data_IF_116244971412
#
_entry.id   IF_116244971412
#
_cell.length_a   1.000
_cell.length_b   1.000
_cell.length_c   1.000
_cell.angle_alpha   90.00
_cell.angle_beta   90.00
_cell.angle_gamma   90.00
#
_symmetry.space_group_name_H-M   'P 1'
#
loop_
_entity.id
_entity.type
_entity.pdbx_description
1 polymer ?
#
# COMPACT_ATOMS: atom_id res chain seq x y z
N UNK A 1 -8.64 -36.63 -83.06
CA UNK A 1 -9.17 -36.84 -81.98
C UNK A 1 -8.33 -35.85 -81.38
N UNK A 2 -9.19 -34.51 -80.91
CA UNK A 2 -7.96 -33.48 -79.61
C UNK A 2 -9.44 -33.38 -78.79
N UNK A 3 -9.02 -33.36 -77.67
CA UNK A 3 -9.72 -33.74 -76.44
C UNK A 3 -9.93 -32.50 -75.59
N UNK A 4 -10.81 -31.97 -75.56
CA UNK A 4 -11.30 -31.07 -74.65
C UNK A 4 -11.26 -30.70 -73.06
N UNK A 5 -10.01 -29.91 -72.65
CA UNK A 5 -9.62 -29.55 -71.48
C UNK A 5 -11.08 -28.82 -70.34
N UNK A 6 -10.99 -29.12 -69.40
CA UNK A 6 -12.55 -28.82 -68.80
C UNK A 6 -11.74 -27.55 -67.65
N UNK A 7 -11.94 -26.63 -67.66
CA UNK A 7 -11.48 -25.26 -67.20
C UNK A 7 -12.01 -26.11 -64.96
N UNK A 8 -11.39 -25.99 -64.67
CA UNK A 8 -11.47 -26.48 -62.41
C UNK A 8 -12.15 -24.65 -62.04
N UNK A 9 -13.05 -24.82 -61.21
CA UNK A 9 -13.35 -23.58 -60.33
C UNK A 9 -12.57 -23.37 -59.78
N UNK A 10 -12.92 -21.64 -59.28
CA UNK A 10 -12.25 -21.57 -58.10
C UNK A 10 -12.51 -22.30 -56.54
N UNK A 11 -11.53 -22.25 -55.66
CA UNK A 11 -11.35 -22.88 -54.82
C UNK A 11 -11.98 -22.05 -53.92
N UNK A 12 -13.01 -22.47 -52.71
CA UNK A 12 -13.40 -21.55 -51.74
C UNK A 12 -12.17 -21.38 -50.04
N UNK A 13 -12.22 -20.21 -50.19
CA UNK A 13 -11.31 -20.18 -48.97
C UNK A 13 -11.56 -20.84 -47.82
N UNK A 14 -10.49 -22.20 -47.41
CA UNK A 14 -10.88 -22.64 -46.49
C UNK A 14 -10.60 -21.65 -45.01
N UNK A 15 -11.44 -21.59 -44.33
CA UNK A 15 -11.07 -20.58 -42.66
C UNK A 15 -10.40 -22.10 -41.87
N UNK A 16 -9.52 -21.99 -42.03
CA UNK A 16 -8.76 -22.50 -40.65
C UNK A 16 -8.75 -22.02 -39.23
N UNK A 17 -9.32 -22.73 -38.38
CA UNK A 17 -9.49 -22.25 -36.86
C UNK A 17 -7.58 -22.20 -36.62
N UNK A 18 -7.23 -20.76 -36.01
CA UNK A 18 -5.70 -20.48 -35.60
C UNK A 18 -6.08 -20.75 -34.39
N UNK A 19 -5.53 -22.01 -33.87
CA UNK A 19 -5.35 -22.33 -32.12
C UNK A 19 -4.52 -21.09 -31.46
N UNK A 20 -4.85 -19.98 -30.98
CA UNK A 20 -4.12 -19.30 -30.02
C UNK A 20 -3.46 -19.88 -28.45
N UNK A 21 -2.17 -20.89 -29.15
CA UNK A 21 -1.36 -21.28 -28.18
C UNK A 21 -0.50 -20.10 -27.53
N UNK A 22 -0.61 -19.85 -26.57
CA UNK A 22 0.47 -19.13 -25.92
C UNK A 22 1.78 -19.63 -25.85
N UNK A 23 2.84 -18.80 -26.32
CA UNK A 23 3.84 -19.26 -26.57
C UNK A 23 4.44 -18.37 -25.70
N UNK A 24 6.09 -19.21 -25.35
CA UNK A 24 7.06 -18.31 -24.55
C UNK A 24 7.63 -17.41 -25.10
N UNK A 25 7.42 -16.32 -24.57
CA UNK A 25 7.69 -14.79 -25.13
C UNK A 25 9.00 -14.31 -23.95
N UNK A 26 9.83 -14.20 -24.43
CA UNK A 26 10.83 -13.36 -23.76
C UNK A 26 10.57 -12.22 -23.66
N UNK A 27 10.51 -11.43 -22.55
CA UNK A 27 10.21 -9.99 -22.23
C UNK A 27 11.14 -8.92 -22.49
N UNK A 28 11.61 -8.54 -23.89
CA UNK A 28 11.75 -7.74 -24.38
C UNK A 28 11.18 -6.08 -24.10
N UNK A 29 12.36 -5.22 -23.72
CA UNK A 29 11.37 -3.91 -23.77
C UNK A 29 10.47 -3.20 -24.60
N UNK A 30 9.54 -3.37 -24.27
CA UNK A 30 8.18 -2.61 -25.14
C UNK A 30 8.95 -1.30 -26.17
N UNK A 31 9.60 -0.78 -25.55
CA UNK A 31 10.09 0.13 -26.07
C UNK A 31 11.45 0.54 -27.11
N UNK A 32 11.72 0.99 -28.26
CA UNK A 32 12.79 0.93 -28.87
C UNK A 32 14.09 0.99 -28.74
N UNK A 33 14.89 -0.03 -28.81
CA UNK A 33 16.03 -0.24 -28.04
C UNK A 33 17.12 -0.76 -29.41
N UNK A 34 18.26 -0.05 -29.02
CA UNK A 34 19.28 -0.95 -30.37
C UNK A 34 19.31 -1.95 -29.86
N UNK A 35 19.19 -3.32 -30.83
CA UNK A 35 19.47 -4.77 -30.44
C UNK A 35 21.28 -4.53 -31.04
N UNK A 36 21.70 -6.24 -30.08
CA UNK A 36 23.08 -6.08 -30.68
C UNK A 36 23.46 -6.84 -32.11
N UNK A 37 24.14 -6.01 -32.84
CA UNK A 37 24.61 -6.77 -33.79
C UNK A 37 25.36 -7.58 -34.23
N UNK A 38 26.41 -8.22 -34.83
CA UNK A 38 27.98 -8.76 -34.85
C UNK A 38 28.66 -8.40 -33.92
N UNK A 39 29.19 -9.29 -33.04
CA UNK A 39 30.44 -8.34 -32.49
C UNK A 39 31.53 -10.09 -32.36
N UNK A 40 32.62 -9.39 -31.10
CA UNK A 40 33.33 -10.60 -30.84
C UNK A 40 33.22 -11.79 -30.43
N UNK A 41 33.16 -13.30 -30.90
CA UNK A 41 33.49 -14.47 -30.64
C UNK A 41 33.19 -14.65 -28.93
N UNK A 42 33.98 -13.68 -28.67
CA UNK A 42 34.49 -14.00 -26.88
C UNK A 42 33.49 -13.47 -26.50
N UNK A 43 32.58 -12.90 -27.03
CA UNK A 43 31.69 -11.45 -25.85
C UNK A 43 30.33 -12.66 -26.00
N UNK A 44 29.95 -12.60 -24.89
CA UNK A 44 28.99 -14.10 -25.08
C UNK A 44 27.54 -13.11 -24.27
N UNK A 45 27.83 -11.66 -24.48
CA UNK A 45 26.23 -10.70 -23.91
C UNK A 45 25.17 -10.93 -24.69
N UNK A 46 23.87 -11.47 -23.89
CA UNK A 46 22.33 -11.60 -24.64
C UNK A 46 22.35 -9.99 -25.05
N UNK A 47 21.04 -9.66 -25.50
CA UNK A 47 20.23 -8.61 -26.05
C UNK A 47 20.06 -8.50 -25.18
N UNK A 48 19.13 -8.74 -24.24
CA UNK A 48 18.74 -8.33 -22.86
C UNK A 48 19.40 -7.75 -21.71
N UNK A 49 21.05 -8.11 -21.79
CA UNK A 49 21.96 -7.55 -21.00
C UNK A 49 22.33 -6.29 -21.76
N UNK A 50 22.90 -6.44 -23.23
CA UNK A 50 22.88 -5.25 -24.13
C UNK A 50 21.68 -4.02 -23.56
N UNK A 51 20.62 -4.25 -23.99
CA UNK A 51 19.16 -3.18 -23.78
C UNK A 51 18.79 -3.09 -22.15
N UNK A 52 19.74 -3.36 -21.15
CA UNK A 52 20.39 -3.38 -19.63
C UNK A 52 20.74 -1.99 -19.55
N UNK A 53 22.23 -2.40 -19.97
CA UNK A 53 23.68 -2.05 -19.90
C UNK A 53 23.05 -0.54 -20.83
N UNK A 54 22.12 -0.09 -22.13
CA UNK A 54 21.83 1.29 -22.63
C UNK A 54 21.12 2.03 -21.71
N UNK A 55 19.55 1.34 -20.99
CA UNK A 55 18.76 1.93 -20.04
C UNK A 55 19.76 2.21 -18.99
N UNK A 56 20.80 1.64 -18.09
CA UNK A 56 21.82 1.83 -17.10
C UNK A 56 22.55 3.03 -17.41
N UNK A 57 22.98 2.79 -18.32
CA UNK A 57 24.02 3.93 -18.94
C UNK A 57 25.68 3.53 -18.48
N UNK A 58 26.60 4.49 -18.60
CA UNK A 58 28.05 3.95 -18.38
C UNK A 58 28.25 4.07 -16.76
N UNK A 59 29.29 2.89 -16.47
CA UNK A 59 29.48 2.61 -15.11
C UNK A 59 30.85 3.40 -14.52
N UNK A 60 30.72 4.33 -13.68
CA UNK A 60 31.54 4.92 -13.14
C UNK A 60 32.86 4.40 -12.34
N UNK A 61 34.24 4.44 -12.62
CA UNK A 61 35.17 3.28 -11.68
C UNK A 61 34.57 2.85 -9.81
N UNK A 62 33.73 4.06 -9.70
CA UNK A 62 32.97 3.93 -8.02
C UNK A 62 31.89 2.82 -8.40
N UNK A 63 31.43 2.60 -9.32
CA UNK A 63 30.65 1.36 -9.83
C UNK A 63 29.08 2.19 -10.08
N UNK A 64 28.66 3.44 -9.84
CA UNK A 64 27.68 4.52 -10.40
C UNK A 64 26.94 4.56 -11.41
N UNK A 65 26.12 4.49 -11.88
CA UNK A 65 25.29 4.91 -12.87
C UNK A 65 24.88 6.37 -12.91
N UNK A 66 25.52 7.31 -12.98
CA UNK A 66 25.48 8.53 -12.46
C UNK A 66 24.54 9.52 -13.84
N UNK A 67 24.92 9.20 -14.89
CA UNK A 67 23.90 9.36 -16.23
C UNK A 67 22.79 8.71 -15.94
N UNK A 68 22.33 7.90 -15.13
CA UNK A 68 21.17 7.19 -15.15
C UNK A 68 20.21 8.60 -14.04
N UNK A 69 18.69 8.70 -15.26
CA UNK A 69 17.59 9.67 -13.93
C UNK A 69 17.01 9.17 -12.67
N UNK A 70 17.32 8.26 -12.81
CA UNK A 70 16.20 6.81 -11.32
C UNK A 70 17.32 7.09 -10.24
N UNK A 71 19.09 7.16 -10.87
CA UNK A 71 19.90 7.17 -9.91
C UNK A 71 19.87 7.80 -8.63
N UNK A 72 20.12 8.93 -8.28
CA UNK A 72 20.07 9.86 -7.36
C UNK A 72 18.62 10.30 -7.21
N UNK A 73 18.85 10.45 -5.41
CA UNK A 73 17.38 10.38 -4.77
C UNK A 73 17.00 11.67 -5.12
N UNK A 74 15.66 11.99 -5.52
CA UNK A 74 15.30 13.60 -5.13
C UNK A 74 15.39 14.34 -3.88
N UNK A 75 15.40 15.76 -4.63
CA UNK A 75 16.02 16.61 -3.37
C UNK A 75 14.84 17.95 -3.00
N UNK A 76 13.67 17.59 -3.89
CA UNK A 76 12.41 19.10 -4.23
C UNK A 76 11.35 18.15 -3.98
N UNK A 77 11.05 17.45 -2.90
CA UNK A 77 9.74 17.12 -2.40
C UNK A 77 8.56 16.50 -3.22
N UNK A 78 9.17 16.07 -4.72
CA UNK A 78 8.42 15.43 -6.02
C UNK A 78 9.21 14.16 -6.09
N UNK A 79 8.58 13.17 -6.01
CA UNK A 79 9.08 11.59 -6.34
C UNK A 79 9.40 11.53 -7.61
N UNK A 80 10.76 11.22 -7.76
CA UNK A 80 11.10 10.93 -9.49
C UNK A 80 10.64 9.32 -9.73
N UNK A 81 9.59 9.04 -9.59
CA UNK A 81 8.76 7.60 -10.59
C UNK A 81 9.39 7.17 -11.76
N UNK A 82 9.06 6.35 -12.07
CA UNK A 82 9.81 5.26 -13.58
C UNK A 82 8.44 5.60 -14.33
N UNK A 83 8.99 6.55 -15.51
CA UNK A 83 8.17 6.84 -16.77
C UNK A 83 8.20 6.19 -17.74
N UNK A 84 8.54 5.12 -18.36
CA UNK A 84 9.14 4.34 -19.53
C UNK A 84 8.61 4.45 -20.72
N UNK A 85 6.37 4.63 -20.36
CA UNK A 85 6.15 4.86 -21.34
C UNK A 85 6.03 6.61 -21.62
N UNK A 86 6.91 7.34 -21.37
CA UNK A 86 6.75 8.62 -21.87
C UNK A 86 7.85 9.25 -22.22
N UNK A 87 8.86 8.81 -21.64
CA UNK A 87 10.42 8.98 -22.10
C UNK A 87 10.86 7.69 -23.41
N UNK A 88 9.88 6.74 -23.89
CA UNK A 88 10.09 5.72 -24.81
C UNK A 88 11.19 4.80 -24.15
N UNK A 89 11.53 4.59 -23.15
CA UNK A 89 12.82 4.23 -22.59
C UNK A 89 13.89 4.57 -22.62
N UNK A 90 14.10 5.77 -23.12
CA UNK A 90 15.61 6.87 -22.83
C UNK A 90 15.50 7.30 -21.31
N UNK A 91 15.87 6.30 -20.36
CA UNK A 91 16.58 7.16 -18.80
C UNK A 91 17.60 7.69 -18.81
N UNK A 92 18.30 7.92 -19.87
CA UNK A 92 19.68 8.46 -19.81
C UNK A 92 19.12 10.42 -19.47
N UNK A 93 20.07 10.74 -18.75
CA UNK A 93 20.23 12.18 -18.55
C UNK A 93 21.94 12.91 -18.70
N UNK A 94 22.03 14.01 -19.30
CA UNK A 94 23.24 14.63 -19.16
C UNK A 94 23.50 15.43 -17.36
N UNK A 95 24.74 14.62 -17.31
CA UNK A 95 24.98 15.31 -15.83
C UNK A 95 25.20 16.64 -15.49
N UNK A 96 25.29 17.60 -16.70
CA UNK A 96 25.50 19.27 -16.27
C UNK A 96 24.41 20.06 -16.88
N UNK A 97 23.52 19.52 -17.87
CA UNK A 97 22.39 20.07 -18.02
C UNK A 97 20.66 19.66 -17.71
N UNK A 98 20.97 18.10 -17.21
CA UNK A 98 20.12 17.73 -16.85
C UNK A 98 18.89 17.20 -17.58
N UNK A 99 18.98 17.46 -19.31
CA UNK A 99 18.17 16.79 -19.79
C UNK A 99 18.19 15.37 -20.53
N UNK A 100 17.23 15.15 -21.21
CA UNK A 100 17.62 13.92 -21.63
C UNK A 100 18.15 13.36 -22.67
N UNK A 101 19.01 11.93 -22.53
CA UNK A 101 19.58 11.73 -23.71
C UNK A 101 18.88 11.02 -24.55
N UNK A 102 19.71 10.95 -25.99
CA UNK A 102 19.22 9.94 -26.86
C UNK A 102 20.57 8.65 -26.80
N UNK A 103 19.51 7.19 -27.19
CA UNK A 103 20.71 6.01 -27.29
C UNK A 103 22.17 6.60 -28.07
N UNK A 104 22.28 7.67 -28.70
CA UNK A 104 23.43 8.21 -29.54
C UNK A 104 24.21 9.32 -28.39
N UNK A 105 23.58 9.44 -27.46
CA UNK A 105 24.27 11.13 -26.54
C UNK A 105 23.45 12.18 -27.16
N UNK A 106 22.93 12.30 -27.85
CA UNK A 106 22.89 14.01 -28.34
C UNK A 106 21.51 14.21 -27.09
N UNK A 107 21.43 15.71 -26.90
CA UNK A 107 20.36 16.37 -26.04
C UNK A 107 19.16 16.08 -26.85
N UNK A 108 18.17 15.37 -26.02
CA UNK A 108 16.52 15.71 -26.75
C UNK A 108 15.89 16.87 -25.67
N UNK A 109 15.32 17.33 -26.47
CA UNK A 109 14.16 18.44 -25.68
C UNK A 109 12.75 17.89 -25.69
N UNK A 110 12.83 17.66 -24.08
CA UNK A 110 11.06 17.08 -23.92
C UNK A 110 10.07 17.84 -23.98
N UNK A 111 9.33 17.48 -24.81
CA UNK A 111 8.30 18.18 -24.53
C UNK A 111 6.64 17.23 -24.87
N UNK A 112 6.87 16.36 -23.69
CA UNK A 112 6.16 15.52 -23.38
C UNK A 112 5.64 16.04 -22.10
N UNK A 113 3.91 16.61 -21.36
CA UNK A 113 3.52 16.73 -20.49
C UNK A 113 3.16 15.94 -19.95
N UNK A 114 3.70 15.88 -18.48
CA UNK A 114 3.37 15.11 -17.55
C UNK A 114 2.37 15.69 -16.53
N UNK A 115 1.40 14.83 -16.54
CA UNK A 115 0.13 15.37 -15.64
C UNK A 115 0.64 15.06 -14.28
N UNK A 116 -0.27 15.64 -13.32
CA UNK A 116 0.38 16.52 -12.14
C UNK A 116 0.08 14.70 -11.50
N UNK A 117 -1.25 13.98 -11.55
CA UNK A 117 -1.29 12.65 -11.04
C UNK A 117 -0.09 11.77 -11.29
N UNK A 118 0.26 11.78 -12.47
CA UNK A 118 1.08 10.59 -12.88
C UNK A 118 2.59 10.96 -12.30
N UNK A 119 3.00 12.16 -11.47
CA UNK A 119 4.59 12.31 -11.25
C UNK A 119 3.78 11.83 -9.67
N UNK A 120 3.17 11.34 -8.99
CA UNK A 120 2.65 10.58 -7.75
C UNK A 120 2.26 8.98 -8.56
N UNK A 121 2.53 8.21 -9.01
CA UNK A 121 1.99 7.02 -9.47
C UNK A 121 3.45 6.40 -9.60
N UNK A 122 4.10 5.71 -8.62
CA UNK A 122 5.29 4.73 -8.51
C UNK A 122 5.15 3.97 -10.22
N UNK A 123 4.18 3.19 -9.92
CA UNK A 123 4.01 2.20 -11.47
C UNK A 123 3.28 2.49 -12.72
N UNK A 124 3.76 2.66 -13.80
CA UNK A 124 3.42 2.99 -15.44
C UNK A 124 1.99 2.13 -15.26
N UNK A 125 2.02 0.83 -14.95
CA UNK A 125 0.92 -0.17 -15.46
C UNK A 125 -0.08 0.08 -14.47
N UNK A 126 -0.25 0.88 -13.10
CA UNK A 126 -1.33 0.47 -12.13
C UNK A 126 -1.71 2.22 -11.76
N UNK A 127 -2.58 2.58 -12.12
CA UNK A 127 -3.04 3.91 -11.87
C UNK A 127 -3.56 4.30 -10.36
N UNK A 128 -4.44 3.29 -10.08
CA UNK A 128 -4.94 3.58 -8.45
C UNK A 128 -3.85 3.39 -7.65
N UNK A 129 -2.64 2.92 -7.96
CA UNK A 129 -1.56 2.80 -6.66
C UNK A 129 -0.45 4.27 -7.01
N UNK A 130 -0.83 5.34 -5.78
CA UNK A 130 -0.40 6.85 -6.15
C UNK A 130 0.30 6.48 -4.20
N UNK A 131 1.22 7.35 -4.52
CA UNK A 131 1.76 7.72 -3.35
C UNK A 131 0.98 8.93 -2.03
N UNK A 132 1.27 8.24 -1.09
CA UNK A 132 0.87 9.43 0.12
C UNK A 132 1.58 10.03 0.59
N UNK A 133 1.09 11.19 1.16
CA UNK A 133 1.87 12.56 1.11
C UNK A 133 2.66 12.46 2.55
N UNK A 134 3.38 13.13 2.78
CA UNK A 134 4.32 12.95 4.27
C UNK A 134 4.03 14.79 5.25
N UNK A 135 3.79 14.19 6.46
CA UNK A 135 3.24 15.32 7.23
C UNK A 135 4.58 16.37 7.31
N UNK A 136 4.60 17.52 7.28
CA UNK A 136 5.49 18.62 7.89
C UNK A 136 5.86 18.43 8.61
N UNK A 137 7.12 18.53 9.26
CA UNK A 137 7.55 18.55 10.96
C UNK A 137 6.94 19.05 11.89
N UNK A 138 6.32 20.39 11.47
CA UNK A 138 5.79 21.75 11.95
C UNK A 138 4.34 20.69 12.21
N UNK A 139 3.38 20.04 11.34
CA UNK A 139 2.74 19.60 11.61
C UNK A 139 2.13 18.44 12.71
N UNK A 140 3.71 17.80 12.63
CA UNK A 140 3.69 16.56 13.49
C UNK A 140 3.88 17.35 14.95
N UNK A 141 4.22 18.11 14.97
CA UNK A 141 4.76 18.97 16.53
C UNK A 141 3.33 19.98 17.04
N UNK A 142 2.51 20.19 15.79
CA UNK A 142 0.86 21.25 16.08
C UNK A 142 0.30 20.03 16.73
N UNK A 143 0.23 18.61 15.72
CA UNK A 143 -0.76 17.27 16.48
C UNK A 143 -0.05 17.34 17.69
N UNK A 144 1.03 16.81 18.20
CA UNK A 144 1.56 16.49 19.33
C UNK A 144 0.75 17.22 20.45
N UNK A 145 1.32 18.82 20.18
CA UNK A 145 0.84 19.56 21.06
C UNK A 145 -0.54 20.19 21.55
N UNK A 146 -0.93 20.17 20.43
CA UNK A 146 -2.62 19.84 20.72
C UNK A 146 -3.06 18.57 21.52
N UNK A 147 -2.93 17.48 21.16
CA UNK A 147 -3.06 16.22 21.72
C UNK A 147 -2.78 16.39 22.77
N UNK A 148 -1.26 16.12 23.46
CA UNK A 148 -0.57 15.78 24.71
C UNK A 148 -0.59 17.14 25.23
N UNK A 149 -0.52 18.52 25.15
CA UNK A 149 -0.69 19.56 26.20
C UNK A 149 -1.73 20.35 26.65
N UNK A 150 -2.53 20.47 24.97
CA UNK A 150 -3.83 21.73 24.96
C UNK A 150 -4.96 20.05 25.56
N UNK A 151 -4.30 18.96 25.19
CA UNK A 151 -5.47 18.01 25.61
C UNK A 151 -7.02 18.37 24.38
N UNK A 152 -6.91 18.61 23.47
CA UNK A 152 -7.88 18.87 22.18
C UNK A 152 -8.59 17.48 21.88
N UNK A 153 -9.76 17.13 22.14
CA UNK A 153 -10.00 15.98 21.34
C UNK A 153 -9.59 15.79 20.20
N UNK A 154 -9.46 13.85 19.78
CA UNK A 154 -8.47 13.67 18.19
C UNK A 154 -9.22 14.22 17.28
N UNK A 155 -10.86 13.85 17.69
CA UNK A 155 -11.85 13.56 16.25
C UNK A 155 -11.98 15.74 16.25
N UNK A 156 -11.52 16.62 16.64
CA UNK A 156 -11.96 18.09 16.53
C UNK A 156 -9.94 18.77 15.77
N UNK A 157 -9.30 17.38 15.95
CA UNK A 157 -7.69 18.13 15.49
C UNK A 157 -7.73 16.89 14.24
N UNK A 158 -8.43 15.90 13.95
CA UNK A 158 -8.74 15.28 12.93
C UNK A 158 -9.48 16.41 11.90
N UNK A 159 -10.45 16.78 11.96
CA UNK A 159 -11.16 17.86 11.19
C UNK A 159 -10.56 18.91 10.82
N UNK A 160 -9.94 19.41 11.90
CA UNK A 160 -9.31 20.87 11.44
C UNK A 160 -7.88 20.42 10.95
N UNK A 161 -7.66 19.55 10.66
CA UNK A 161 -6.09 19.18 9.87
C UNK A 161 -6.60 18.39 8.93
N UNK A 162 -8.07 17.44 8.41
CA UNK A 162 -8.35 16.94 7.79
C UNK A 162 -7.01 15.58 7.57
N UNK A 163 -7.24 14.86 8.50
CA UNK A 163 -6.30 13.46 8.85
C UNK A 163 -6.78 12.92 9.18
N UNK A 164 -7.09 11.22 8.68
CA UNK A 164 -8.00 10.34 9.50
C UNK A 164 -7.37 9.92 10.43
N UNK A 165 -8.05 9.92 12.05
CA UNK A 165 -8.25 9.41 13.06
C UNK A 165 -6.85 8.42 13.34
N UNK A 166 -6.32 7.42 13.01
CA UNK A 166 -5.84 5.99 13.30
C UNK A 166 -4.50 6.79 12.84
N UNK A 167 -4.29 7.61 11.73
CA UNK A 167 -2.90 7.90 11.46
C UNK A 167 -2.54 9.35 12.20
N UNK A 168 -3.22 10.03 13.09
CA UNK A 168 -3.09 11.11 13.67
C UNK A 168 -2.72 10.68 15.11
N UNK A 169 -3.55 9.59 15.70
CA UNK A 169 -2.75 8.68 16.69
C UNK A 169 -1.41 8.29 16.68
N UNK A 170 -1.33 7.63 15.67
CA UNK A 170 0.18 7.35 14.91
C UNK A 170 1.38 8.01 15.00
N UNK A 171 1.10 8.93 14.73
CA UNK A 171 1.82 10.34 14.23
C UNK A 171 2.36 10.89 15.97
N UNK A 172 1.05 10.87 17.55
CA UNK A 172 1.28 11.21 18.57
C UNK A 172 1.87 10.03 18.97
N UNK A 173 1.84 8.53 18.71
CA UNK A 173 2.57 7.63 19.57
C UNK A 173 4.28 7.55 18.55
N UNK A 174 4.32 7.91 17.41
CA UNK A 174 5.81 8.38 16.95
C UNK A 174 6.15 9.23 17.15
N UNK A 175 6.11 10.39 17.67
CA UNK A 175 6.11 11.25 18.34
C UNK A 175 7.04 11.49 19.80
N UNK A 176 6.05 10.69 20.62
CA UNK A 176 6.35 10.39 21.63
C UNK A 176 7.82 9.50 21.86
N UNK A 177 7.75 8.79 21.13
CA UNK A 177 9.08 7.69 20.99
C UNK A 177 10.11 8.32 20.44
N UNK A 178 9.71 9.17 19.51
CA UNK A 178 10.89 10.75 19.31
C UNK A 178 11.83 11.37 20.10
N UNK A 179 10.64 11.49 21.23
CA UNK A 179 10.84 12.53 22.16
C UNK A 179 11.89 11.52 23.29
N UNK A 180 11.57 10.17 23.17
CA UNK A 180 11.99 9.51 24.28
C UNK A 180 13.53 9.09 23.67
N UNK A 181 13.49 8.55 22.36
CA UNK A 181 14.94 8.32 21.63
C UNK A 181 16.14 9.78 21.69
N UNK A 182 15.60 11.08 21.78
CA UNK A 182 16.20 12.60 21.98
C UNK A 182 16.75 12.09 23.21
N UNK A 183 15.85 11.97 24.34
CA UNK A 183 16.16 12.18 25.62
C UNK A 183 17.45 10.68 25.97
N UNK A 184 17.23 9.87 25.19
CA UNK A 184 18.38 8.36 25.03
C UNK A 184 19.08 8.83 24.42
N UNK A 185 19.32 9.63 23.70
CA UNK A 185 20.56 10.18 22.64
C UNK A 185 20.85 8.90 21.57
N UNK A 186 19.63 8.57 21.37
CA UNK A 186 19.87 7.55 20.31
C UNK A 186 20.07 7.35 19.24
N UNK A 187 19.67 8.99 18.81
CA UNK A 187 19.39 9.07 17.18
C UNK A 187 20.90 9.69 16.73
N UNK A 188 21.22 8.56 16.00
CA UNK A 188 22.71 8.92 15.31
C UNK A 188 22.31 9.80 14.38
N UNK A 189 23.67 11.00 13.47
CA UNK A 189 23.86 11.50 12.83
C UNK A 189 23.16 10.72 11.32
N UNK A 190 23.57 9.72 11.10
CA UNK A 190 23.21 8.80 10.26
C UNK A 190 21.43 8.15 10.09
N UNK A 191 21.17 8.18 11.03
CA UNK A 191 19.53 8.09 10.69
C UNK A 191 18.95 9.78 10.62
N UNK A 192 19.51 10.58 11.19
CA UNK A 192 19.30 11.79 10.55
C UNK A 192 19.51 12.28 8.81
N UNK A 193 20.54 11.60 8.51
CA UNK A 193 20.48 11.93 7.18
C UNK A 193 19.61 10.98 6.46
N UNK A 194 19.35 9.93 6.62
CA UNK A 194 18.30 8.82 6.50
C UNK A 194 17.15 9.94 6.16
N UNK A 195 16.29 10.41 7.32
CA UNK A 195 14.98 10.84 7.67
C UNK A 195 15.14 11.91 6.77
N UNK A 196 16.30 12.93 6.72
CA UNK A 196 16.20 14.60 5.54
C UNK A 196 16.03 14.08 4.31
N UNK A 197 16.51 13.03 4.04
CA UNK A 197 16.74 12.73 2.53
C UNK A 197 15.45 11.66 2.21
N UNK A 198 14.88 10.98 2.61
CA UNK A 198 13.36 10.36 2.84
C UNK A 198 12.61 11.51 2.93
N UNK A 199 12.47 12.62 3.55
CA UNK A 199 11.31 13.65 3.37
C UNK A 199 11.51 14.33 2.61
N UNK A 200 12.98 14.76 1.46
CA UNK A 200 12.97 15.21 0.25
C UNK A 200 12.57 14.77 -0.59
N UNK A 201 12.29 13.22 -0.64
CA UNK A 201 12.33 12.42 -1.80
C UNK A 201 10.21 12.66 -1.27
N UNK A 202 9.87 12.29 -0.53
CA UNK A 202 8.30 12.69 -0.60
C UNK A 202 7.30 13.66 -0.71
N UNK A 203 6.46 13.52 -1.39
CA UNK A 203 5.56 14.89 -1.44
C UNK A 203 5.13 15.36 -0.30
N UNK A 204 4.76 16.89 0.21
CA UNK A 204 4.44 17.01 1.65
C UNK A 204 3.16 17.43 1.28
N UNK A 205 2.03 16.95 2.33
CA UNK A 205 0.65 17.27 3.35
C UNK A 205 0.59 19.28 3.19
N UNK A 206 -0.49 19.65 2.60
CA UNK A 206 -0.30 20.82 2.30
C UNK A 206 -2.30 21.14 2.83
N UNK A 207 -2.15 21.60 3.89
CA UNK A 207 -3.68 22.43 3.85
C UNK A 207 -4.06 23.44 3.47
N UNK A 208 -5.92 23.00 2.96
CA UNK A 208 -6.40 22.01 3.05
C UNK A 208 -6.75 21.32 1.71
N UNK A 209 -6.20 21.49 0.76
CA UNK A 209 -6.00 20.74 -0.32
C UNK A 209 -5.64 19.43 -0.83
N UNK A 210 -4.89 18.85 0.59
CA UNK A 210 -4.95 17.39 0.70
C UNK A 210 -5.27 16.87 1.42
N UNK A 211 -6.80 17.13 2.12
CA UNK A 211 -7.66 16.22 2.91
C UNK A 211 -7.88 14.88 2.83
N UNK A 212 -7.53 14.33 3.92
CA UNK A 212 -8.02 12.75 3.55
C UNK A 212 -9.60 12.80 3.65
N UNK A 213 -10.02 11.73 3.04
CA UNK A 213 -11.76 11.78 3.37
C UNK A 213 -12.20 10.94 4.42
N UNK A 214 -13.04 11.90 5.95
CA UNK A 214 -13.12 11.74 7.04
C UNK A 214 -14.03 10.74 7.20
N UNK A 215 -14.96 11.03 5.92
CA UNK A 215 -16.44 10.45 5.90
C UNK A 215 -16.41 8.72 5.17
N UNK A 216 -15.35 7.78 5.29
CA UNK A 216 -15.06 6.71 5.02
C UNK A 216 -15.57 5.68 5.73
N UNK A 217 -16.45 4.52 5.82
CA UNK A 217 -17.02 3.90 6.42
C UNK A 217 -16.41 2.45 5.51
N UNK A 218 -15.99 1.28 6.41
CA UNK A 218 -15.71 0.33 5.80
C UNK A 218 -17.38 -0.64 5.25
N UNK A 219 -17.42 -1.24 4.41
CA UNK A 219 -18.48 -1.41 3.67
C UNK A 219 -19.02 -2.64 4.09
N UNK A 220 -19.84 -2.97 5.10
CA UNK A 220 -20.07 -4.39 5.75
C UNK A 220 -20.73 -5.30 4.24
N UNK A 221 -20.69 -6.48 4.46
CA UNK A 221 -21.90 -7.72 3.54
C UNK A 221 -22.15 -7.53 3.07
N UNK A 222 -23.75 -7.11 4.13
CA UNK A 222 -25.10 -7.14 3.69
C UNK A 222 -25.13 -6.01 2.49
N UNK A 223 -24.45 -5.22 2.69
CA UNK A 223 -24.30 -4.11 1.46
C UNK A 223 -24.18 -4.24 0.30
N UNK A 224 -23.26 -5.17 0.36
CA UNK A 224 -22.50 -5.39 -1.09
C UNK A 224 -23.92 -6.37 -1.85
N UNK A 225 -24.51 -6.86 -1.48
CA UNK A 225 -25.84 -7.58 -2.26
C UNK A 225 -26.87 -6.42 -2.68
N UNK A 226 -27.26 -5.90 -4.14
CA UNK A 226 -28.49 -5.04 -4.48
C UNK A 226 -29.80 -6.18 -3.72
N UNK A 227 -30.75 -5.14 -3.34
CA UNK A 227 -31.56 -5.19 -3.09
C UNK A 227 -32.73 -4.30 -3.98
N UNK A 228 -33.84 -5.03 -4.35
CA UNK A 228 -35.17 -4.15 -4.84
C UNK A 228 -35.95 -4.09 -4.64
N UNK A 229 -36.69 -2.97 -3.77
CA UNK A 229 -38.18 -3.29 -3.13
C UNK A 229 -39.24 -2.65 -4.25
N UNK A 230 -40.39 -3.02 -3.88
CA UNK A 230 -41.46 -2.74 -4.81
C UNK A 230 -42.32 -1.94 -3.79
N UNK A 231 -42.45 -0.81 -3.20
CA UNK A 231 -42.93 0.16 -2.80
C UNK A 231 -43.83 1.39 -3.52
N UNK A 232 -45.07 1.42 -2.55
CA UNK A 232 -45.98 2.84 -3.47
C UNK A 232 -45.30 3.92 -3.61
N UNK A 233 -45.87 4.32 -4.82
CA UNK A 233 -45.60 5.05 -5.81
C UNK A 233 -45.32 6.53 -4.66
N UNK A 234 -45.95 6.93 -3.58
CA UNK A 234 -46.39 7.97 -3.10
C UNK A 234 -45.56 7.89 -1.35
N UNK A 235 -44.94 6.75 -1.44
CA UNK A 235 -44.31 6.40 -0.20
C UNK A 235 -42.79 6.78 -0.13
N UNK A 236 -42.17 7.69 0.61
CA UNK A 236 -40.78 7.89 0.60
C UNK A 236 -39.71 6.81 1.07
N UNK A 237 -38.98 7.00 0.49
CA UNK A 237 -37.66 6.46 1.07
C UNK A 237 -36.44 6.55 1.73
N UNK A 238 -35.94 6.68 2.79
CA UNK A 238 -35.02 7.50 2.98
C UNK A 238 -33.39 6.04 3.36
N UNK A 239 -32.36 6.94 3.76
CA UNK A 239 -31.55 6.15 4.24
C UNK A 239 -31.04 5.11 5.48
N UNK A 240 -32.31 5.66 6.12
CA UNK A 240 -32.76 5.35 7.20
C UNK A 240 -33.49 3.59 7.21
N UNK A 241 -34.53 4.05 6.03
CA UNK A 241 -35.21 2.56 6.19
C UNK A 241 -34.88 1.41 4.77
N UNK A 242 -33.42 2.32 4.22
CA UNK A 242 -32.47 1.18 3.66
C UNK A 242 -32.12 0.53 4.84
N UNK A 243 -31.50 1.08 5.30
CA UNK A 243 -30.67 0.42 6.27
C UNK A 243 -31.70 -0.25 7.38
N UNK A 244 -32.79 0.03 7.67
CA UNK A 244 -33.89 -1.01 7.99
C UNK A 244 -33.68 -2.03 7.28
N UNK A 245 -33.71 -2.05 6.10
CA UNK A 245 -34.06 -2.88 5.11
C UNK A 245 -32.93 -4.09 5.04
N UNK A 246 -31.76 -3.69 4.97
CA UNK A 246 -30.50 -4.93 5.15
C UNK A 246 -30.12 -4.73 7.00
N UNK A 247 -31.16 -4.70 7.86
CA UNK A 247 -30.74 -4.87 8.91
C UNK A 247 -29.71 -4.36 9.36
N UNK A 248 -29.02 -3.38 9.08
CA UNK A 248 -28.02 -2.82 10.06
C UNK A 248 -28.33 -0.97 10.45
N UNK A 249 -27.30 -0.69 11.12
CA UNK A 249 -27.21 0.79 11.51
C UNK A 249 -27.01 1.65 10.63
N UNK A 250 -27.61 2.73 10.88
CA UNK A 250 -27.83 3.69 9.71
C UNK A 250 -26.51 3.99 9.46
N UNK A 251 -26.03 4.43 7.89
CA UNK A 251 -24.45 5.00 7.95
C UNK A 251 -23.73 5.73 8.86
N UNK A 252 -24.52 7.23 9.09
CA UNK A 252 -24.42 8.36 10.37
C UNK A 252 -24.08 7.66 11.32
N UNK A 253 -24.45 6.82 11.57
CA UNK A 253 -24.35 6.35 12.95
C UNK A 253 -23.32 5.60 13.43
N UNK A 254 -23.03 4.64 12.11
CA UNK A 254 -21.68 3.45 12.21
C UNK A 254 -20.74 4.90 12.00
N UNK A 255 -20.44 5.94 11.51
CA UNK A 255 -19.53 6.50 11.42
C UNK A 255 -19.30 7.75 12.69
N UNK A 256 -20.08 8.25 13.30
CA UNK A 256 -20.21 8.34 14.46
C UNK A 256 -19.43 7.46 15.54
N UNK A 257 -19.73 6.56 15.36
CA UNK A 257 -19.04 5.22 16.47
C UNK A 257 -18.06 5.24 16.23
N UNK A 258 -17.53 5.08 14.64
CA UNK A 258 -15.76 5.00 14.21
C UNK A 258 -15.23 5.84 15.06
N UNK A 259 -15.43 7.73 14.38
CA UNK A 259 -15.21 8.41 15.22
C UNK A 259 -15.02 8.54 16.91
N UNK A 260 -15.36 8.08 17.72
CA UNK A 260 -15.76 7.63 18.91
C UNK A 260 -14.40 6.59 19.69
N UNK A 261 -14.80 5.56 18.65
CA UNK A 261 -14.22 4.20 19.70
C UNK A 261 -12.72 4.53 18.28
N UNK A 262 -12.78 5.16 17.20
CA UNK A 262 -11.31 4.55 16.73
C UNK A 262 -11.54 3.45 15.96
N UNK A 263 -10.68 3.52 14.68
CA UNK A 263 -10.51 1.95 13.70
C UNK A 263 -10.01 1.00 14.66
N UNK A 264 -8.98 1.25 15.80
CA UNK A 264 -8.49 -0.04 16.42
C UNK A 264 -8.62 0.01 17.90
N UNK A 265 -9.48 0.43 18.83
CA UNK A 265 -10.35 0.08 19.66
C UNK A 265 -10.97 -1.01 18.96
N UNK A 266 -10.65 -1.71 19.37
CA UNK A 266 -11.33 -3.26 19.87
C UNK A 266 -12.91 -3.10 20.50
N UNK A 267 -13.90 -3.11 20.43
CA UNK A 267 -14.72 -2.50 20.98
C UNK A 267 -15.01 -3.68 22.41
N UNK A 268 -13.46 -3.59 23.39
CA UNK A 268 -14.02 -4.09 24.63
C UNK A 268 -15.14 -3.31 25.32
N UNK A 269 -16.11 -3.59 25.36
CA UNK A 269 -17.11 -3.30 26.26
C UNK A 269 -16.06 -4.27 27.46
N UNK A 270 -15.72 -3.61 28.03
CA UNK A 270 -14.44 -4.15 29.20
C UNK A 270 -15.67 -3.61 29.87
N UNK A 271 -16.97 -4.29 30.62
CA UNK A 271 -17.42 -4.45 31.28
C UNK A 271 -16.65 -5.10 32.34
N UNK A 272 -16.37 -4.38 33.57
CA UNK A 272 -15.32 -4.81 34.53
C UNK A 272 -15.72 -6.09 34.98
N UNK A 273 -14.96 -7.28 34.81
CA UNK A 273 -14.57 -8.78 34.87
C UNK A 273 -14.23 -8.51 36.17
N UNK A 274 -15.39 -8.87 37.11
CA UNK A 274 -14.74 -9.12 38.84
C UNK A 274 -13.19 -9.91 38.39
N UNK A 275 -12.36 -9.66 38.82
CA UNK A 275 -11.29 -10.06 38.83
C UNK A 275 -10.49 -9.80 40.70
N UNK A 276 -10.34 -11.13 41.10
CA UNK A 276 -10.04 -11.07 42.11
C UNK A 276 -8.40 -11.82 42.27
N UNK A 277 -7.45 -10.99 42.99
CA UNK A 277 -5.75 -11.27 42.63
C UNK A 277 -5.66 -11.85 44.02
N UNK A 278 -5.35 -12.86 44.56
CA UNK A 278 -4.81 -13.85 45.44
C UNK A 278 -3.43 -12.69 46.13
N UNK A 279 -3.66 -13.08 48.04
CA UNK A 279 -2.50 -12.47 48.65
C UNK A 279 -1.40 -13.53 47.91
N UNK A 280 -0.09 -12.70 47.78
CA UNK A 280 1.25 -13.64 47.17
C UNK A 280 2.35 -13.22 48.50
N UNK A 281 2.84 -14.57 49.26
CA UNK A 281 3.92 -14.34 50.37
C UNK A 281 5.12 -13.63 49.08
N UNK A 282 5.72 -12.85 50.30
CA UNK A 282 7.34 -12.85 49.61
C UNK A 282 8.66 -13.23 49.03
N UNK A 283 7.99 -14.91 49.47
CA UNK A 283 8.93 -16.08 48.43
C UNK A 283 8.37 -16.52 47.21
N UNK A 284 7.21 -15.91 47.13
CA UNK A 284 6.31 -16.87 45.94
C UNK A 284 7.09 -16.05 44.43
N UNK A 285 6.44 -16.26 43.46
CA UNK A 285 7.49 -16.40 42.34
C UNK A 285 6.12 -15.98 41.33
N UNK A 286 5.00 -16.07 41.26
CA UNK A 286 3.78 -15.57 40.84
C UNK A 286 2.39 -15.00 41.50
N UNK A 287 2.04 -14.75 41.07
CA UNK A 287 0.64 -14.15 41.42
C UNK A 287 -0.49 -14.49 40.51
N UNK A 288 -1.67 -14.88 41.61
CA UNK A 288 -2.64 -15.77 40.93
C UNK A 288 -3.97 -14.65 40.65
N UNK A 289 -4.40 -14.84 39.71
CA UNK A 289 -5.29 -13.79 39.15
C UNK A 289 -6.46 -14.82 38.99
N UNK A 290 -7.43 -14.47 39.23
CA UNK A 290 -8.81 -15.26 39.40
C UNK A 290 -9.94 -14.39 38.70
N UNK A 291 -10.64 -15.14 37.42
CA UNK A 291 -11.96 -13.91 36.83
C UNK A 291 -13.04 -14.45 36.87
N UNK A 292 -13.68 -14.05 37.40
CA UNK A 292 -15.41 -14.43 37.47
C UNK A 292 -15.90 -14.96 35.97
N UNK A 293 -16.53 -16.14 35.76
CA UNK A 293 -16.75 -16.29 34.51
C UNK A 293 -17.96 -17.49 34.67
N UNK A 294 -18.62 -17.75 33.79
CA UNK A 294 -19.77 -18.01 33.81
C UNK A 294 -19.97 -19.90 33.62
N UNK A 295 -20.45 -20.53 34.05
CA UNK A 295 -20.58 -21.85 33.88
C UNK A 295 -20.85 -22.35 32.35
N UNK A 296 -20.31 -23.11 31.82
CA UNK A 296 -20.66 -23.11 30.26
C UNK A 296 -20.04 -22.46 28.78
N UNK A 297 -19.30 -21.51 29.54
CA UNK A 297 -18.59 -20.49 28.66
C UNK A 297 -16.92 -20.31 28.69
N UNK A 298 -16.76 -21.60 29.79
CA UNK A 298 -15.43 -21.60 29.95
C UNK A 298 -14.61 -22.92 29.83
N UNK A 299 -13.88 -22.84 29.78
CA UNK A 299 -12.63 -24.18 29.46
C UNK A 299 -12.67 -24.66 27.97
N UNK A 300 -11.89 -25.55 27.62
CA UNK A 300 -11.30 -25.98 26.81
C UNK A 300 -12.79 -27.15 26.34
N UNK A 301 -13.77 -26.92 24.87
CA UNK A 301 -14.68 -27.69 24.84
C UNK A 301 -14.21 -29.56 24.45
N UNK A 302 -15.06 -30.08 25.13
CA UNK A 302 -14.40 -31.31 24.95
C UNK A 302 -14.74 -31.73 23.49
N UNK A 303 -14.02 -32.95 22.85
CA UNK A 303 -14.24 -33.41 21.74
C UNK A 303 -14.05 -32.47 20.58
N UNK A 304 -13.68 -31.22 20.84
CA UNK A 304 -12.65 -30.40 19.67
C UNK A 304 -11.51 -31.31 18.81
N UNK A 305 -11.58 -30.96 17.11
CA UNK A 305 -10.88 -32.14 17.10
C UNK A 305 -9.58 -31.10 16.68
N UNK A 306 -8.35 -31.52 17.24
CA UNK A 306 -6.97 -31.03 17.11
C UNK A 306 -6.34 -30.92 15.71
N UNK A 307 -6.56 -29.58 15.45
CA UNK A 307 -6.17 -28.87 14.01
C UNK A 307 -4.91 -29.56 13.72
N UNK A 308 -3.84 -29.26 14.71
CA UNK A 308 -2.19 -29.06 14.01
C UNK A 308 -1.92 -29.84 12.85
N UNK A 309 -2.83 -30.65 12.60
CA UNK A 309 -1.87 -31.75 11.23
C UNK A 309 -2.45 -31.11 10.28
N UNK A 310 -3.40 -29.99 9.85
CA UNK A 310 -4.39 -29.15 8.86
C UNK A 310 -3.36 -28.30 8.59
N UNK A 311 -3.68 -27.74 7.32
CA UNK A 311 -2.90 -26.40 6.76
C UNK A 311 -3.48 -25.04 7.48
N UNK A 312 -4.75 -25.08 7.71
CA UNK A 312 -5.58 -24.14 8.49
C UNK A 312 -4.90 -23.92 10.16
N UNK A 313 -4.16 -24.56 10.65
CA UNK A 313 -3.58 -24.64 12.06
C UNK A 313 -3.59 -23.23 12.35
N UNK A 314 -3.92 -22.81 13.86
CA UNK A 314 -4.15 -21.39 13.86
C UNK A 314 -2.84 -21.57 14.89
N UNK A 315 -2.33 -20.24 14.72
CA UNK A 315 -1.15 -19.76 15.16
C UNK A 315 -1.56 -18.61 16.21
N UNK A 316 -0.54 -18.63 17.47
CA UNK A 316 -0.18 -16.81 18.00
C UNK A 316 0.76 -16.27 18.48
N UNK A 317 0.92 -15.47 18.86
CA UNK A 317 2.48 -14.77 19.62
C UNK A 317 2.34 -14.63 21.05
N UNK A 318 3.08 -15.30 21.98
CA UNK A 318 2.69 -14.83 23.15
C UNK A 318 3.46 -13.42 23.59
N UNK A 319 3.41 -13.02 24.05
CA UNK A 319 3.62 -10.76 24.60
C UNK A 319 5.09 -11.17 24.57
N UNK A 320 6.33 -12.48 24.63
CA UNK A 320 7.39 -12.26 24.41
C UNK A 320 7.49 -11.91 22.68
N UNK A 321 6.48 -12.39 22.08
CA UNK A 321 7.10 -12.54 20.46
C UNK A 321 7.21 -13.90 19.80
N UNK A 322 7.19 -14.83 20.93
CA UNK A 322 6.92 -16.05 20.22
C UNK A 322 6.14 -16.65 19.69
N UNK A 323 6.27 -17.34 18.31
CA UNK A 323 5.34 -18.17 17.64
C UNK A 323 4.86 -19.28 18.66
N UNK A 324 3.90 -19.24 19.06
CA UNK A 324 3.08 -20.33 19.26
C UNK A 324 1.65 -21.20 19.04
N UNK A 325 0.97 -22.42 19.27
CA UNK A 325 0.44 -22.94 18.46
C UNK A 325 -0.95 -22.80 19.44
N UNK A 326 -1.76 -21.79 18.65
CA UNK A 326 -2.71 -21.10 19.10
C UNK A 326 -3.19 -22.32 20.13
N UNK A 327 -4.06 -22.00 21.15
CA UNK A 327 -4.91 -23.37 21.89
C UNK A 327 -6.31 -23.01 21.46
N UNK A 328 -6.85 -24.45 21.51
CA UNK A 328 -8.27 -24.65 21.44
C UNK A 328 -8.91 -23.43 21.72
N UNK A 329 -10.15 -22.67 20.84
CA UNK A 329 -10.93 -21.23 21.25
C UNK A 329 -11.76 -22.27 22.35
N UNK A 330 -11.59 -21.28 23.90
CA UNK A 330 -12.63 -21.76 24.87
C UNK A 330 -14.09 -21.30 24.53
N UNK A 331 -14.98 -21.99 24.71
CA UNK A 331 -16.35 -22.24 23.99
C UNK A 331 -16.82 -21.53 25.08
#
# INVERSE_FOLDING_TARGET
>A
MLASCSRAGPASPVYVPVRNFSRRRIAYPFYPTKSRGRTEKKDHKTNLRFQMEQFLGKKNFKGEYASNKYFSAPKNHQPNYITPDLENGQALVDLQSGKPLDIKGNVLESTAFVRPERKLMPFPSNPFCQTNLALTNEDKEEIYTKVCVQKVPIQEVAVNFGIKIPRLEAVVRLKEIEKKWQKQNRITPEIKTMSSTMYKMFPLFERPRHSDNLSEIPVPVKTLQSRFLTIAESEPFGPIDAAKVFDLEPASETLQRLAETGHHATVSNKKDKQVFVAESAPKDRYVFKFHKAKVGQVGFRYGATLRDNKKDRKFSYDDSGKMVNALPTSG
#
